data_IF_871014204222
#
_entry.id   IF_871014204222
#
_cell.length_a   1.000
_cell.length_b   1.000
_cell.length_c   1.000
_cell.angle_alpha   90.00
_cell.angle_beta   90.00
_cell.angle_gamma   90.00
#
_symmetry.space_group_name_H-M   'P 1'
#
loop_
_entity.id
_entity.type
_entity.pdbx_description
1 polymer ?
#
# COMPACT_ATOMS: atom_id res chain seq x y z
N UNK A 1 -11.16 10.26 -23.65
CA UNK A 1 -11.87 11.65 -22.90
C UNK A 1 -12.02 11.18 -21.97
N UNK A 2 -11.03 11.43 -20.25
CA UNK A 2 -11.61 10.95 -19.26
C UNK A 2 -12.59 11.64 -18.58
N UNK A 3 -13.42 10.39 -18.33
CA UNK A 3 -14.63 10.85 -17.74
C UNK A 3 -14.07 11.59 -16.33
N UNK A 4 -14.58 12.68 -16.27
CA UNK A 4 -14.70 13.14 -14.80
C UNK A 4 -15.41 12.31 -13.84
N UNK A 5 -13.88 11.76 -13.25
CA UNK A 5 -14.32 10.90 -11.86
C UNK A 5 -14.43 11.67 -10.75
N UNK A 6 -15.61 10.61 -10.20
CA UNK A 6 -15.53 11.21 -8.89
C UNK A 6 -13.94 10.88 -8.13
N UNK A 7 -13.33 12.10 -7.93
CA UNK A 7 -11.87 12.00 -7.24
C UNK A 7 -12.23 11.41 -6.73
N UNK A 8 -11.41 9.82 -6.66
CA UNK A 8 -11.23 9.26 -5.25
C UNK A 8 -10.20 9.71 -4.53
N UNK A 9 -10.37 10.17 -3.50
CA UNK A 9 -9.76 10.91 -2.41
C UNK A 9 -8.74 10.17 -1.72
N UNK A 10 -7.00 10.19 -1.76
CA UNK A 10 -6.43 9.38 -0.65
C UNK A 10 -5.70 10.01 0.13
N UNK A 11 -6.18 9.79 1.59
CA UNK A 11 -4.97 10.65 2.44
C UNK A 11 -3.90 9.68 2.64
N UNK A 12 -2.58 10.61 3.06
CA UNK A 12 -1.43 9.53 2.71
C UNK A 12 -1.01 8.54 3.37
N UNK A 13 0.34 8.22 3.62
CA UNK A 13 0.77 7.24 4.30
C UNK A 13 -0.10 7.40 5.89
N UNK A 14 0.65 8.94 6.38
CA UNK A 14 0.27 9.08 7.64
C UNK A 14 -1.28 8.80 8.45
N UNK A 15 -2.57 9.44 7.13
CA UNK A 15 -3.55 9.49 7.51
C UNK A 15 -4.03 7.85 7.40
N UNK A 16 -3.61 7.00 6.29
CA UNK A 16 -4.01 5.81 6.54
C UNK A 16 -3.47 4.82 7.65
N UNK A 17 -2.48 4.98 8.32
CA UNK A 17 -2.05 4.47 9.85
C UNK A 17 -3.10 4.86 10.66
N UNK A 18 -3.59 6.63 10.75
CA UNK A 18 -4.16 6.68 11.61
C UNK A 18 -5.46 6.80 11.62
N UNK A 19 -6.10 6.83 10.28
CA UNK A 19 -7.75 6.60 10.52
C UNK A 19 -7.81 5.62 9.01
N UNK A 20 -7.15 5.22 7.86
CA UNK A 20 -8.39 4.15 7.30
C UNK A 20 -7.76 2.76 7.83
N UNK A 21 -6.76 2.68 7.90
CA UNK A 21 -6.29 0.75 8.74
C UNK A 21 -6.97 0.55 9.65
N UNK A 22 -7.34 1.79 10.92
CA UNK A 22 -8.22 1.40 11.96
C UNK A 22 -9.83 1.51 12.18
N UNK A 23 -9.94 2.06 10.75
CA UNK A 23 -11.52 2.02 10.16
C UNK A 23 -11.67 0.56 9.26
N UNK A 24 -10.88 0.37 8.56
CA UNK A 24 -10.57 -0.69 8.10
C UNK A 24 -11.02 -1.99 8.85
N UNK A 25 -10.33 -2.25 9.75
CA UNK A 25 -9.57 -3.36 10.83
C UNK A 25 -11.13 -3.57 11.55
N UNK A 26 -11.50 -2.72 11.72
CA UNK A 26 -12.88 -2.47 12.67
C UNK A 26 -14.12 -2.73 12.04
N UNK A 27 -14.51 -2.38 10.66
CA UNK A 27 -15.37 -2.49 9.86
C UNK A 27 -15.25 -4.29 9.17
N UNK A 28 -13.81 -4.52 8.89
CA UNK A 28 -13.93 -5.71 8.18
C UNK A 28 -12.35 -6.33 8.28
N UNK A 29 -12.86 -6.02 9.90
CA UNK A 29 -11.38 -7.49 11.00
C UNK A 29 -10.13 -7.22 10.78
N UNK A 30 -9.74 -7.41 12.02
CA UNK A 30 -7.96 -7.24 11.93
C UNK A 30 -7.57 -8.23 11.77
N UNK A 31 -7.91 -9.47 11.15
CA UNK A 31 -7.04 -10.95 10.29
C UNK A 31 -7.63 -11.96 9.94
N UNK A 32 -7.35 -12.33 8.84
CA UNK A 32 -7.81 -13.38 7.86
C UNK A 32 -8.66 -14.10 8.26
N UNK A 33 -9.32 -14.06 7.30
CA UNK A 33 -10.80 -14.98 7.32
C UNK A 33 -9.98 -16.57 7.24
N UNK A 34 -9.46 -16.90 7.14
CA UNK A 34 -8.36 -18.29 7.06
C UNK A 34 -7.43 -18.47 8.44
N UNK A 35 -7.31 -17.78 9.35
CA UNK A 35 -7.01 -17.90 10.72
C UNK A 35 -7.81 -17.96 11.72
N UNK A 36 -8.68 -16.82 11.58
CA UNK A 36 -9.78 -16.44 12.94
C UNK A 36 -11.30 -16.97 11.99
N UNK A 37 -12.60 -18.10 12.77
CA UNK A 37 -13.50 -17.48 12.75
C UNK A 37 -13.88 -15.64 12.75
N UNK A 38 -14.37 -15.26 11.81
CA UNK A 38 -14.79 -13.73 11.37
C UNK A 38 -16.23 -13.73 11.19
N UNK A 39 -17.45 -12.87 11.48
CA UNK A 39 -17.99 -12.60 11.19
C UNK A 39 -18.93 -12.56 9.49
N UNK A 40 -19.30 -12.83 9.17
CA UNK A 40 -19.56 -13.00 7.79
C UNK A 40 -19.61 -12.07 6.76
N UNK A 41 -19.73 -10.86 7.37
CA UNK A 41 -19.72 -9.37 6.65
C UNK A 41 -18.09 -9.73 6.64
N UNK A 42 -17.37 -9.44 7.44
CA UNK A 42 -16.18 -9.57 7.43
C UNK A 42 -15.15 -10.68 6.35
N UNK A 43 -15.68 -11.87 6.62
CA UNK A 43 -15.34 -12.48 5.23
C UNK A 43 -15.71 -12.67 4.33
N UNK A 44 -16.58 -11.93 3.58
CA UNK A 44 -17.72 -11.66 2.40
C UNK A 44 -16.60 -10.27 1.84
N UNK A 45 -16.08 -9.53 2.80
CA UNK A 45 -15.29 -8.75 2.24
C UNK A 45 -14.22 -8.88 1.69
N UNK A 46 -13.66 -9.52 2.95
CA UNK A 46 -12.20 -10.31 2.77
C UNK A 46 -11.81 -11.18 1.32
N UNK A 47 -13.15 -12.09 1.24
CA UNK A 47 -12.72 -12.66 0.21
C UNK A 47 -13.08 -11.85 -1.24
N UNK A 48 -14.05 -10.85 -1.42
CA UNK A 48 -13.74 -9.80 -2.38
C UNK A 48 -12.67 -9.02 -2.30
N UNK A 49 -12.08 -8.76 -1.83
CA UNK A 49 -10.59 -7.64 -1.85
C UNK A 49 -9.63 -8.78 -2.26
N UNK A 50 -9.35 -10.04 -1.63
CA UNK A 50 -8.72 -11.20 -2.22
C UNK A 50 -9.15 -11.26 -3.70
N UNK A 51 -10.32 -11.41 -4.12
CA UNK A 51 -10.58 -11.48 -5.60
C UNK A 51 -9.88 -10.31 -6.85
N UNK A 52 -9.72 -9.00 -6.25
CA UNK A 52 -9.24 -7.79 -6.59
C UNK A 52 -7.65 -7.79 -6.46
N UNK A 53 -7.86 -8.35 -5.37
CA UNK A 53 -5.85 -8.64 -5.47
C UNK A 53 -5.44 -9.48 -6.94
N UNK A 54 -6.08 -10.86 -6.75
CA UNK A 54 -5.65 -11.72 -7.51
C UNK A 54 -5.89 -11.28 -9.10
N UNK A 55 -7.35 -10.44 -9.05
CA UNK A 55 -7.44 -10.51 -10.65
C UNK A 55 -7.26 -9.17 -11.04
N UNK A 56 -6.75 -8.02 -10.64
CA UNK A 56 -6.54 -6.87 -10.63
C UNK A 56 -8.04 -6.28 -10.96
N UNK A 57 -8.21 -5.02 -11.93
CA UNK A 57 -9.42 -4.44 -12.30
C UNK A 57 -10.51 -5.47 -12.84
N UNK A 58 -12.11 -5.36 -12.05
CA UNK A 58 -12.94 -5.99 -12.51
C UNK A 58 -14.04 -5.38 -12.62
N UNK A 59 -15.35 -5.48 -13.47
CA UNK A 59 -17.15 -5.27 -12.68
C UNK A 59 -17.56 -5.79 -11.61
N UNK A 60 -18.49 -5.58 -10.72
CA UNK A 60 -19.20 -6.50 -10.05
C UNK A 60 -19.08 -7.76 -10.79
N UNK A 61 -19.59 -8.13 -11.65
CA UNK A 61 -20.14 -8.85 -12.62
C UNK A 61 -18.55 -10.11 -12.69
N UNK A 62 -17.66 -9.54 -13.00
CA UNK A 62 -16.39 -10.33 -13.35
C UNK A 62 -15.93 -10.70 -12.35
N UNK A 63 -16.08 -9.96 -10.90
CA UNK A 63 -15.99 -10.66 -9.17
C UNK A 63 -16.99 -11.71 -9.21
N UNK A 64 -18.23 -11.45 -8.88
CA UNK A 64 -19.32 -12.53 -9.39
C UNK A 64 -19.05 -13.95 -10.44
N UNK A 65 -18.38 -13.79 -11.21
CA UNK A 65 -17.59 -14.85 -11.82
C UNK A 65 -16.63 -16.17 -11.51
N UNK A 66 -15.52 -15.35 -10.68
CA UNK A 66 -14.53 -16.15 -10.43
C UNK A 66 -14.63 -16.57 -9.38
N UNK A 67 -16.00 -17.42 -8.61
CA UNK A 67 -16.11 -18.30 -7.62
C UNK A 67 -17.66 -18.91 -8.24
N UNK A 68 -17.96 -18.82 -9.34
CA UNK A 68 -19.49 -19.50 -9.73
C UNK A 68 -20.05 -19.95 -11.15
N UNK A 69 -19.35 -21.09 -11.71
CA UNK A 69 -20.05 -21.64 -13.02
C UNK A 69 -21.53 -21.37 -13.69
N UNK A 70 -22.25 -20.87 -12.41
CA UNK A 70 -23.96 -21.05 -12.44
C UNK A 70 -24.45 -19.60 -12.76
N UNK A 71 -25.08 -19.34 -13.64
CA UNK A 71 -25.47 -17.80 -13.84
C UNK A 71 -26.22 -17.55 -12.68
N UNK A 72 -27.76 -18.16 -12.13
CA UNK A 72 -28.36 -17.72 -11.06
C UNK A 72 -27.90 -17.31 -9.97
N UNK A 73 -26.53 -17.86 -9.46
CA UNK A 73 -25.78 -17.75 -8.28
C UNK A 73 -24.98 -16.33 -8.78
N UNK A 74 -24.55 -15.94 -9.91
CA UNK A 74 -23.82 -14.92 -10.07
C UNK A 74 -24.09 -13.54 -10.04
N UNK A 75 -25.66 -13.86 -10.28
CA UNK A 75 -26.46 -12.26 -9.83
C UNK A 75 -26.85 -12.16 -8.79
N UNK A 76 -26.95 -12.87 -7.83
CA UNK A 76 -27.40 -12.64 -6.34
C UNK A 76 -25.92 -12.49 -5.66
N UNK A 77 -24.41 -12.85 -6.00
CA UNK A 77 -23.24 -12.75 -5.80
C UNK A 77 -22.76 -11.37 -6.37
N UNK A 78 -23.23 -10.76 -7.06
CA UNK A 78 -22.86 -9.33 -8.04
C UNK A 78 -24.10 -8.19 -7.22
N UNK A 79 -25.27 -8.62 -6.85
CA UNK A 79 -25.79 -7.80 -5.77
C UNK A 79 -25.09 -7.69 -4.67
N UNK A 80 -24.56 -8.89 -3.88
CA UNK A 80 -24.14 -8.24 -2.70
C UNK A 80 -22.71 -7.81 -2.99
N UNK A 81 -21.73 -8.14 -3.96
CA UNK A 81 -20.78 -7.31 -4.52
C UNK A 81 -20.46 -6.01 -4.32
N UNK A 82 -21.48 -5.14 -4.98
CA UNK A 82 -22.24 -3.60 -5.22
C UNK A 82 -22.78 -3.19 -4.12
N UNK A 83 -23.24 -3.97 -3.04
CA UNK A 83 -23.72 -3.98 -1.87
C UNK A 83 -22.23 -3.37 -1.09
N UNK A 84 -21.36 -4.37 -1.01
CA UNK A 84 -20.24 -4.11 -0.03
C UNK A 84 -19.13 -3.11 -0.92
N UNK A 85 -19.47 -2.67 -2.08
CA UNK A 85 -18.00 -1.49 -2.88
C UNK A 85 -18.99 -0.25 -2.32
N UNK A 86 -19.93 0.13 -2.61
CA UNK A 86 -20.86 1.10 -2.84
C UNK A 86 -21.43 1.56 -1.02
N UNK A 87 -21.44 0.29 -0.04
CA UNK A 87 -22.68 0.49 1.06
C UNK A 87 -23.73 0.46 1.11
N UNK A 88 -24.66 0.45 2.26
CA UNK A 88 -26.19 0.74 2.15
C UNK A 88 -26.41 1.34 3.00
N UNK A 89 -27.67 2.12 2.93
CA UNK A 89 -28.22 2.94 4.27
C UNK A 89 -29.66 1.01 4.61
N UNK A 90 -29.60 0.68 5.79
CA UNK A 90 -30.35 -0.36 6.49
C UNK A 90 -30.86 0.30 7.92
N UNK A 91 -32.30 -0.07 7.96
CA UNK A 91 -32.91 0.79 9.30
C UNK A 91 -32.47 2.19 9.89
N UNK A 92 -32.12 3.17 8.85
CA UNK A 92 -31.79 4.25 9.07
C UNK A 92 -30.27 4.57 9.67
N UNK A 93 -29.96 3.56 9.46
CA UNK A 93 -27.80 3.60 9.47
C UNK A 93 -27.75 3.34 8.75
N UNK A 94 -26.40 3.93 8.01
CA UNK A 94 -25.44 3.97 7.24
C UNK A 94 -23.92 2.87 6.91
N UNK A 95 -23.88 1.50 6.69
CA UNK A 95 -22.90 1.09 6.42
C UNK A 95 -22.05 1.39 5.54
N UNK A 96 -20.82 1.83 5.72
CA UNK A 96 -19.50 2.30 4.77
C UNK A 96 -19.44 1.38 3.54
N UNK A 97 -19.10 1.71 2.68
CA UNK A 97 -18.93 0.91 1.63
C UNK A 97 -17.29 0.72 1.58
N UNK A 98 -16.18 -0.12 0.36
CA UNK A 98 -14.79 0.10 0.52
C UNK A 98 -14.62 1.14 -0.27
N UNK A 99 -15.47 1.55 -1.45
CA UNK A 99 -15.22 3.05 -2.02
C UNK A 99 -15.02 4.14 -0.79
N UNK A 100 -16.03 4.05 -0.24
CA UNK A 100 -16.12 4.84 0.92
C UNK A 100 -14.76 4.88 2.34
N UNK A 101 -14.94 4.29 2.07
CA UNK A 101 -13.38 3.61 3.54
C UNK A 101 -11.99 3.57 2.55
N UNK A 102 -11.90 3.90 1.40
CA UNK A 102 -11.06 4.30 0.34
C UNK A 102 -10.28 2.74 0.36
N UNK A 103 -10.98 1.83 0.22
CA UNK A 103 -9.92 0.41 0.15
C UNK A 103 -10.12 0.08 -1.68
N UNK A 104 -11.02 0.42 -2.19
CA UNK A 104 -11.24 0.16 -3.53
C UNK A 104 -11.76 1.28 -4.57
N UNK A 105 -11.68 1.67 -5.46
CA UNK A 105 -11.40 2.69 -6.62
C UNK A 105 -12.55 1.98 -7.70
N UNK A 106 -13.27 2.84 -8.72
CA UNK A 106 -13.66 3.26 -9.54
C UNK A 106 -12.48 3.36 -10.58
N UNK A 107 -12.01 2.05 -11.44
CA UNK A 107 -11.60 2.49 -12.62
C UNK A 107 -11.80 2.42 -13.78
N UNK A 108 -12.86 3.23 -14.79
CA UNK A 108 -13.09 3.34 -15.93
C UNK A 108 -14.28 2.87 -16.20
N UNK A 109 -14.81 2.51 -16.82
CA UNK A 109 -16.05 1.39 -17.22
C UNK A 109 -15.70 0.46 -18.07
N UNK A 110 -16.56 -0.54 -18.36
CA UNK A 110 -16.48 -1.55 -19.29
C UNK A 110 -17.20 -1.17 -20.31
N UNK A 111 -17.50 -1.75 -21.48
CA UNK A 111 -18.36 -1.48 -22.41
C UNK A 111 -18.72 -2.92 -23.41
N UNK A 112 -18.39 -3.93 -22.37
CA UNK A 112 -18.23 -5.56 -23.30
C UNK A 112 -19.58 -6.07 -23.49
N UNK A 113 -20.78 -5.68 -22.72
CA UNK A 113 -22.40 -5.44 -22.75
C UNK A 113 -23.19 -4.78 -22.63
N UNK A 114 -22.82 -4.25 -21.80
CA UNK A 114 -23.42 -2.72 -21.21
C UNK A 114 -22.30 -1.72 -20.43
N UNK A 115 -22.50 -0.63 -20.49
CA UNK A 115 -21.39 0.20 -19.74
C UNK A 115 -21.87 -0.19 -17.98
N UNK A 116 -20.45 -0.68 -17.18
CA UNK A 116 -20.31 -1.26 -16.24
C UNK A 116 -19.15 -0.24 -15.41
N UNK A 117 -19.01 -0.13 -14.26
CA UNK A 117 -18.21 0.70 -13.35
C UNK A 117 -16.82 -0.32 -13.19
N UNK A 118 -16.02 -0.16 -13.67
CA UNK A 118 -15.08 -1.09 -13.60
C UNK A 118 -14.46 -0.60 -11.62
N UNK A 119 -13.68 -1.73 -11.23
CA UNK A 119 -13.45 -1.54 -9.80
C UNK A 119 -11.92 -2.30 -9.70
N UNK A 120 -11.28 -1.09 -8.73
CA UNK A 120 -9.66 -2.22 -8.49
C UNK A 120 -9.25 -1.78 -6.86
N UNK A 121 -8.47 -2.24 -6.59
CA UNK A 121 -7.80 -1.90 -5.28
C UNK A 121 -6.99 -1.17 -5.41
N UNK A 122 -7.74 0.20 -4.43
CA UNK A 122 -6.34 1.42 -3.98
C UNK A 122 -5.04 1.16 -3.63
N UNK A 123 -4.22 1.63 -3.41
CA UNK A 123 -3.55 1.66 -2.59
C UNK A 123 -3.30 1.14 -1.19
N UNK A 124 -4.46 1.84 -0.63
CA UNK A 124 -4.66 1.70 0.92
C UNK A 124 -5.38 0.27 0.85
N UNK A 125 -6.02 -0.34 -0.14
CA UNK A 125 -6.51 -1.91 -0.56
C UNK A 125 -5.57 -2.42 -0.17
N UNK A 126 -4.58 -2.42 -1.36
CA UNK A 126 -3.01 -3.18 -1.31
C UNK A 126 -2.41 -3.59 -0.16
N UNK A 127 -2.10 -2.36 0.55
CA UNK A 127 -1.87 -2.58 2.30
C UNK A 127 -2.62 -3.35 2.88
N UNK A 128 -3.82 -3.01 3.06
CA UNK A 128 -4.84 -3.67 3.81
C UNK A 128 -4.77 -5.61 2.97
N UNK A 129 -4.83 -5.38 2.14
CA UNK A 129 -4.46 -6.83 1.84
C UNK A 129 -3.82 -7.70 2.28
N UNK A 130 -2.23 -6.87 2.21
CA UNK A 130 -0.98 -7.69 2.79
C UNK A 130 -1.04 -7.86 4.00
N UNK A 131 -1.36 -6.88 4.77
CA UNK A 131 -1.75 -6.75 6.66
C UNK A 131 -2.51 -7.90 6.97
N UNK A 132 -3.93 -7.85 6.43
CA UNK A 132 -4.99 -8.96 6.98
C UNK A 132 -4.83 -10.18 6.15
N UNK A 133 -5.03 -10.39 4.83
CA UNK A 133 -5.61 -11.34 4.32
C UNK A 133 -4.74 -12.37 4.65
N UNK A 134 -3.71 -12.53 4.50
CA UNK A 134 -2.51 -13.34 5.49
C UNK A 134 -2.46 -13.89 3.88
N UNK A 135 -1.76 -13.26 2.85
CA UNK A 135 -1.67 -13.71 1.38
C UNK A 135 -0.16 -14.49 1.50
N UNK A 136 -0.43 -15.89 0.21
CA UNK A 136 0.91 -16.34 0.21
C UNK A 136 1.92 -15.61 -0.46
N UNK A 137 2.97 -16.32 -0.73
CA UNK A 137 4.18 -15.21 -1.78
C UNK A 137 3.80 -15.55 -2.93
N UNK A 138 3.13 -16.58 -3.52
CA UNK A 138 2.34 -16.82 -4.91
C UNK A 138 1.29 -15.82 -5.20
N UNK A 139 0.17 -15.58 -4.30
CA UNK A 139 -0.31 -14.76 -4.77
C UNK A 139 -0.30 -12.93 -4.44
N UNK A 140 1.17 -12.75 -3.45
CA UNK A 140 1.71 -11.68 -3.49
C UNK A 140 1.92 -11.26 -5.10
N UNK A 141 2.63 -12.28 -5.62
CA UNK A 141 3.65 -12.30 -6.80
C UNK A 141 2.68 -11.96 -7.80
N UNK A 142 1.50 -12.87 -7.68
CA UNK A 142 0.17 -12.36 -8.77
C UNK A 142 0.06 -11.06 -8.36
N UNK A 143 -0.37 -10.58 -7.26
CA UNK A 143 -1.07 -9.16 -7.01
C UNK A 143 0.03 -8.11 -7.57
N UNK A 144 1.16 -8.18 -7.28
CA UNK A 144 2.05 -7.17 -7.97
C UNK A 144 2.35 -6.80 -9.34
N UNK A 145 2.00 -8.22 -10.06
CA UNK A 145 1.82 -8.17 -11.55
C UNK A 145 0.44 -7.77 -11.76
N UNK A 146 -0.68 -7.70 -11.19
CA UNK A 146 -1.62 -7.11 -11.88
C UNK A 146 -1.69 -5.75 -11.35
N UNK A 147 -0.98 -5.22 -10.06
CA UNK A 147 -0.90 -4.26 -9.86
C UNK A 147 0.43 -3.12 -10.22
N UNK A 148 1.19 -3.59 -11.55
CA UNK A 148 2.38 -2.97 -12.01
C UNK A 148 2.60 -1.18 -11.95
N UNK A 149 1.18 -1.14 -12.57
CA UNK A 149 0.98 0.78 -12.76
C UNK A 149 0.35 1.15 -11.96
N UNK A 150 -0.33 0.54 -10.61
CA UNK A 150 -0.73 1.25 -9.93
C UNK A 150 0.58 1.63 -8.34
N UNK A 151 1.80 0.89 -8.25
CA UNK A 151 3.00 1.14 -7.55
C UNK A 151 4.16 1.17 -8.38
N UNK A 152 4.46 1.36 -9.70
CA UNK A 152 5.53 1.44 -10.58
C UNK A 152 6.69 0.60 -10.12
N UNK A 153 7.06 2.09 -8.92
CA UNK A 153 8.50 1.82 -8.17
C UNK A 153 9.03 0.51 -7.70
N UNK A 154 7.58 -0.25 -7.07
CA UNK A 154 8.02 -1.54 -6.67
C UNK A 154 7.30 -2.80 -7.29
N UNK A 155 6.06 -2.77 -7.68
CA UNK A 155 5.97 -3.89 -8.70
C UNK A 155 5.71 -3.84 -9.93
N UNK A 156 6.02 -3.16 -10.54
CA UNK A 156 6.79 -3.04 -12.20
C UNK A 156 8.54 -3.46 -12.22
N UNK A 157 8.71 -3.34 -11.08
CA UNK A 157 10.16 -3.70 -10.56
C UNK A 157 10.54 -5.32 -10.07
N UNK A 158 9.25 -5.72 -10.02
CA UNK A 158 9.30 -6.69 -8.61
C UNK A 158 10.12 -8.09 -9.13
N UNK A 159 10.16 -8.41 -10.04
CA UNK A 159 10.92 -9.76 -10.47
C UNK A 159 12.40 -9.60 -10.43
N UNK A 160 13.07 -8.27 -10.87
CA UNK A 160 14.06 -7.91 -10.75
C UNK A 160 14.26 -7.83 -9.34
N UNK A 161 13.94 -7.53 -8.18
CA UNK A 161 13.85 -6.97 -6.71
C UNK A 161 14.25 -8.51 -5.89
N UNK A 162 13.28 -9.31 -6.47
CA UNK A 162 13.03 -10.66 -5.91
C UNK A 162 14.22 -11.61 -6.69
N UNK A 163 15.08 -11.22 -7.88
CA UNK A 163 16.14 -11.90 -7.94
C UNK A 163 17.46 -11.36 -7.47
N UNK A 164 17.00 -10.09 -6.67
CA UNK A 164 18.33 -9.14 -6.27
C UNK A 164 18.30 -9.80 -4.66
N UNK A 165 17.56 -9.46 -3.97
CA UNK A 165 17.28 -9.58 -2.54
C UNK A 165 16.29 -10.49 -2.16
N UNK A 166 15.83 -11.64 -3.23
CA UNK A 166 14.85 -12.96 -2.39
C UNK A 166 13.58 -12.54 -1.86
N UNK A 167 14.02 -13.29 -0.48
CA UNK A 167 12.41 -13.03 0.09
C UNK A 167 12.30 -11.56 0.91
N UNK A 168 13.60 -10.97 0.61
CA UNK A 168 13.00 -9.78 1.71
C UNK A 168 12.25 -8.64 0.63
N UNK A 169 11.78 -8.80 -0.41
CA UNK A 169 10.75 -8.21 -1.06
C UNK A 169 9.66 -8.33 -0.16
N UNK A 170 9.35 -9.20 0.04
CA UNK A 170 7.59 -10.06 0.94
C UNK A 170 8.16 -8.97 1.98
N UNK A 171 8.70 -8.34 3.22
CA UNK A 171 9.09 -7.11 3.74
C UNK A 171 7.82 -6.24 3.73
N UNK A 172 7.49 -6.10 2.90
CA UNK A 172 6.00 -4.78 2.15
C UNK A 172 5.07 -5.17 3.24
N UNK A 173 4.63 -6.25 4.07
CA UNK A 173 3.83 -7.11 4.65
C UNK A 173 4.00 -6.89 5.94
N UNK A 174 5.15 -6.46 6.27
CA UNK A 174 5.38 -5.98 7.64
C UNK A 174 5.01 -4.66 7.67
N UNK A 175 5.51 -3.61 6.30
CA UNK A 175 5.17 -2.07 6.25
C UNK A 175 3.86 -2.33 6.59
N UNK A 176 2.72 -2.66 5.63
CA UNK A 176 1.70 -2.34 5.66
C UNK A 176 1.12 -2.78 6.95
N UNK A 177 1.37 -2.69 7.80
CA UNK A 177 1.27 -2.71 9.22
C UNK A 177 1.85 -1.38 9.96
N UNK A 178 2.11 -0.78 9.48
CA UNK A 178 2.58 0.76 10.29
C UNK A 178 3.74 0.09 10.90
N UNK A 179 4.71 -0.18 10.30
CA UNK A 179 5.45 -0.89 11.39
C UNK A 179 6.74 0.32 11.74
N UNK A 180 7.00 1.31 10.79
CA UNK A 180 8.11 1.89 10.01
C UNK A 180 8.08 3.21 10.50
N UNK A 181 6.64 4.25 10.48
CA UNK A 181 6.55 5.35 10.46
C UNK A 181 6.91 5.90 11.11
N UNK A 182 6.99 5.54 12.42
CA UNK A 182 6.47 6.40 13.84
C UNK A 182 7.90 6.45 14.76
N UNK A 183 8.74 4.67 14.53
CA UNK A 183 9.62 4.34 15.38
C UNK A 183 11.07 5.14 15.34
N UNK A 184 11.36 5.15 16.33
CA UNK A 184 12.13 6.51 17.21
C UNK A 184 13.46 5.59 17.16
N UNK A 185 13.17 4.00 17.79
CA UNK A 185 14.60 3.08 17.82
C UNK A 185 15.20 2.02 16.90
N UNK A 186 14.55 3.04 15.31
CA UNK A 186 14.92 2.72 14.33
C UNK A 186 16.39 2.92 14.60
N UNK A 187 16.49 4.56 14.52
CA UNK A 187 17.51 5.45 15.10
C UNK A 187 18.75 4.85 15.57
N UNK A 188 18.30 3.86 16.91
CA UNK A 188 19.68 3.30 17.34
C UNK A 188 20.10 1.72 16.65
N UNK A 189 19.26 1.46 15.64
CA UNK A 189 19.46 -0.03 15.07
C UNK A 189 20.13 -0.12 13.81
N UNK A 190 20.12 1.14 13.16
CA UNK A 190 20.69 1.26 11.83
C UNK A 190 21.60 2.75 12.01
N UNK A 191 23.22 1.94 11.63
CA UNK A 191 24.30 3.00 11.25
C UNK A 191 23.48 4.04 10.25
N UNK A 192 22.51 3.44 9.44
CA UNK A 192 22.48 3.89 8.29
C UNK A 192 21.04 4.86 8.53
N UNK A 193 21.04 6.37 8.35
CA UNK A 193 20.30 7.76 8.24
C UNK A 193 18.48 7.39 8.12
N UNK A 194 18.33 6.16 8.24
CA UNK A 194 16.65 5.52 8.11
C UNK A 194 15.67 6.52 8.83
N UNK A 195 15.86 6.86 9.83
CA UNK A 195 15.07 7.77 10.72
C UNK A 195 14.94 9.28 10.39
N UNK A 196 15.78 9.89 10.01
CA UNK A 196 16.04 11.04 9.02
C UNK A 196 15.51 11.03 7.92
N UNK A 197 15.76 9.98 7.14
CA UNK A 197 14.74 9.49 5.99
C UNK A 197 13.44 9.76 5.85
N UNK A 198 13.01 8.66 7.21
CA UNK A 198 11.40 8.76 7.33
C UNK A 198 10.95 9.92 7.93
N UNK A 199 11.29 10.78 9.16
CA UNK A 199 11.35 11.37 8.98
C UNK A 199 10.68 12.83 8.04
N UNK A 200 11.74 12.89 7.39
CA UNK A 200 12.02 13.55 5.92
C UNK A 200 10.68 13.67 5.01
N UNK A 201 10.44 12.36 5.17
CA UNK A 201 9.28 11.45 3.95
C UNK A 201 7.89 11.94 5.15
N UNK A 202 7.97 11.99 5.89
CA UNK A 202 6.51 12.47 6.88
C UNK A 202 6.57 13.64 6.95
N UNK A 203 7.90 14.59 6.56
CA UNK A 203 7.41 16.17 6.20
C UNK A 203 6.93 16.71 5.26
N UNK A 204 7.85 15.89 3.77
CA UNK A 204 7.63 16.33 2.87
C UNK A 204 6.10 16.01 2.28
N UNK A 205 5.27 14.89 2.80
CA UNK A 205 4.03 14.61 2.46
C UNK A 205 2.91 15.25 3.53
N UNK A 206 3.72 16.08 4.41
CA UNK A 206 2.54 16.65 5.09
C UNK A 206 1.73 17.30 5.07
N UNK A 207 1.75 18.67 4.54
CA UNK A 207 0.08 19.18 3.80
C UNK A 207 -0.69 18.22 2.99
N UNK A 208 -0.15 17.26 2.32
CA UNK A 208 -1.18 15.92 1.59
C UNK A 208 -1.69 15.21 2.38
N UNK A 209 -2.15 15.57 4.24
CA UNK A 209 -2.58 14.49 4.98
C UNK A 209 -3.74 14.20 4.60
N UNK A 210 -4.78 14.98 4.73
CA UNK A 210 -6.05 14.08 3.89
C UNK A 210 -6.26 14.08 2.36
N UNK A 211 -5.73 14.79 1.48
CA UNK A 211 -5.83 14.39 0.30
C UNK A 211 -4.35 14.90 -0.41
N UNK A 212 -3.80 13.33 -1.00
CA UNK A 212 -2.77 13.20 -1.98
C UNK A 212 -3.44 12.65 -2.96
N UNK A 213 -2.16 13.23 -4.29
CA UNK A 213 -2.41 12.38 -5.49
C UNK A 213 -2.01 10.64 -5.24
N UNK A 214 -2.55 9.99 -5.81
CA UNK A 214 -2.45 8.60 -6.70
C UNK A 214 -0.92 8.46 -6.79
N UNK A 215 -0.14 8.98 -7.54
CA UNK A 215 1.27 8.99 -7.80
C UNK A 215 1.94 9.10 -6.74
N UNK A 216 1.51 10.18 -6.42
CA UNK A 216 2.70 10.89 -5.00
C UNK A 216 1.88 10.03 -4.16
N UNK A 217 0.73 9.27 -3.73
CA UNK A 217 0.72 8.23 -2.43
C UNK A 217 1.89 6.96 -2.87
N UNK A 218 1.70 6.37 -4.41
CA UNK A 218 2.20 5.15 -4.64
C UNK A 218 3.99 5.34 -4.81
N UNK A 219 4.65 7.04 -5.05
CA UNK A 219 5.77 7.34 -4.63
C UNK A 219 6.02 6.98 -3.16
N UNK A 220 5.34 7.59 -1.92
CA UNK A 220 5.58 8.07 -0.59
C UNK A 220 5.72 6.42 -0.47
N UNK A 221 4.84 5.28 -0.62
CA UNK A 221 4.73 4.16 -0.03
C UNK A 221 6.23 3.40 -0.99
N UNK A 222 6.88 3.56 -1.76
CA UNK A 222 7.82 3.53 -2.85
C UNK A 222 9.06 3.82 -2.00
N UNK A 223 9.03 5.08 -1.57
CA UNK A 223 10.14 5.56 -1.03
C UNK A 223 10.33 4.60 0.61
N UNK A 224 9.03 4.56 1.14
CA UNK A 224 8.81 4.20 2.58
C UNK A 224 9.68 2.36 2.54
N UNK A 225 9.17 1.86 1.41
CA UNK A 225 9.63 0.15 1.23
C UNK A 225 11.11 0.26 1.17
N UNK A 226 11.53 1.01 0.01
CA UNK A 226 13.29 1.54 0.01
C UNK A 226 14.34 1.58 0.94
N UNK A 227 13.65 2.16 1.53
CA UNK A 227 14.10 3.18 2.82
C UNK A 227 13.94 1.77 4.19
N UNK A 228 12.98 1.09 3.88
CA UNK A 228 12.65 0.09 5.05
C UNK A 228 13.66 -1.22 4.62
N UNK A 229 14.09 -1.52 3.57
CA UNK A 229 14.87 -2.23 2.82
C UNK A 229 16.77 -1.77 3.58
N UNK A 230 16.59 -0.87 3.53
CA UNK A 230 18.21 -0.51 4.20
C UNK A 230 18.28 -1.12 6.01
N UNK A 231 17.30 -1.13 6.76
CA UNK A 231 16.81 -1.59 7.88
C UNK A 231 17.25 -3.10 8.47
N UNK A 232 18.33 -3.94 9.37
CA UNK A 232 18.30 -5.21 9.78
C UNK A 232 16.61 -5.72 9.63
N UNK A 233 16.80 -7.08 8.77
CA UNK A 233 15.83 -7.92 8.96
C UNK A 233 15.98 -8.82 10.45
N UNK A 234 16.98 -8.78 10.67
CA UNK A 234 17.57 -9.54 11.69
C UNK A 234 18.74 -8.93 12.65
N UNK A 235 17.93 -8.71 14.10
CA UNK A 235 18.88 -8.23 15.15
C UNK A 235 19.62 -9.09 15.79
N UNK A 236 20.61 -9.18 15.20
CA UNK A 236 21.75 -10.57 15.61
C UNK A 236 22.58 -9.55 16.74
N UNK A 237 22.50 -9.88 17.83
CA UNK A 237 23.02 -9.74 18.95
C UNK A 237 24.87 -9.74 18.94
N UNK A 238 25.42 -10.19 18.06
CA UNK A 238 26.79 -9.87 17.59
C UNK A 238 27.17 -9.76 15.92
N UNK A 239 28.08 -8.87 16.03
CA UNK A 239 28.65 -7.89 14.48
C UNK A 239 27.37 -7.40 13.94
N UNK A 240 28.03 -5.87 13.70
CA UNK A 240 27.33 -4.66 12.98
C UNK A 240 27.23 -4.98 11.25
N UNK A 241 26.14 -5.87 10.92
CA UNK A 241 25.39 -5.94 9.69
C UNK A 241 24.07 -5.77 9.22
N UNK A 242 24.06 -4.45 8.72
CA UNK A 242 22.80 -4.20 7.68
C UNK A 242 22.20 -5.57 7.13
N UNK A 243 20.84 -5.75 7.29
CA UNK A 243 20.04 -7.57 6.71
C UNK A 243 20.02 -7.63 5.31
N UNK A 244 20.20 -5.74 4.32
CA UNK A 244 20.87 -5.98 3.05
C UNK A 244 22.23 -5.66 3.37
N UNK A 245 23.41 -6.98 3.24
CA UNK A 245 24.51 -6.86 2.83
C UNK A 245 24.73 -5.16 1.78
N UNK A 246 25.23 -4.01 2.33
CA UNK A 246 25.55 -3.17 1.44
C UNK A 246 25.80 -3.79 -0.46
N UNK A 247 26.51 -4.67 -0.38
CA UNK A 247 26.54 -5.48 -2.01
C UNK A 247 25.15 -5.62 -2.70
N UNK A 248 23.74 -6.39 -1.97
CA UNK A 248 22.38 -6.32 -2.35
C UNK A 248 22.14 -4.96 -2.63
N UNK A 249 21.85 -4.32 -1.71
CA UNK A 249 21.33 -2.80 -2.14
C UNK A 249 22.69 -1.85 -3.08
N UNK A 250 23.38 -1.99 -3.41
CA UNK A 250 24.32 -1.70 -4.76
C UNK A 250 24.07 -2.13 -5.90
N UNK A 251 23.38 -3.45 -5.56
CA UNK A 251 22.84 -4.06 -6.63
C UNK A 251 21.27 -3.82 -7.25
N UNK A 252 21.05 -3.91 -6.58
CA UNK A 252 19.26 -2.81 -6.85
C UNK A 252 19.47 -1.92 -7.58
N UNK A 253 20.71 -0.96 -6.68
CA UNK A 253 20.65 0.38 -7.26
C UNK A 253 21.56 0.62 -8.65
N UNK A 254 22.66 -0.50 -8.62
CA UNK A 254 23.22 -0.16 -9.77
C UNK A 254 22.86 -1.09 -11.22
N UNK A 255 22.32 -1.65 -11.03
CA UNK A 255 21.22 -2.23 -12.03
C UNK A 255 20.37 -1.27 -12.39
N UNK A 256 19.65 -0.43 -12.12
CA UNK A 256 18.56 0.37 -12.20
C UNK A 256 18.81 2.08 -12.72
N UNK A 257 18.96 2.74 -13.48
CA UNK A 257 19.30 3.82 -13.32
C UNK A 257 18.75 4.81 -13.18
N UNK A 258 17.41 4.30 -13.34
CA UNK A 258 16.02 4.74 -12.76
C UNK A 258 15.52 5.20 -11.43
N UNK A 259 16.06 4.45 -10.44
CA UNK A 259 15.62 3.63 -9.39
C UNK A 259 16.33 4.82 -8.85
N UNK A 260 17.62 4.44 -9.56
CA UNK A 260 18.61 5.04 -8.53
C UNK A 260 18.75 6.45 -8.51
N UNK A 261 18.09 7.24 -9.77
CA UNK A 261 18.14 8.74 -9.67
C UNK A 261 17.19 9.28 -8.94
N UNK A 262 16.12 8.32 -9.08
CA UNK A 262 14.78 9.01 -8.47
C UNK A 262 14.98 8.72 -6.69
N UNK A 263 15.65 7.95 -6.17
CA UNK A 263 16.28 7.34 -4.82
C UNK A 263 16.73 8.38 -4.06
N UNK A 264 18.24 8.89 -5.08
CA UNK A 264 18.88 9.55 -4.67
C UNK A 264 18.68 11.03 -4.88
N UNK A 265 17.79 11.69 -5.70
CA UNK A 265 17.59 12.71 -5.90
C UNK A 265 16.03 12.37 -4.24
N UNK A 266 15.60 12.00 -3.55
CA UNK A 266 15.03 11.65 -2.14
C UNK A 266 15.70 12.30 -1.41
N UNK A 267 16.97 11.45 -1.08
CA UNK A 267 17.73 11.64 -0.62
C UNK A 267 18.61 13.15 -0.50
N UNK A 268 18.59 14.03 -1.64
CA UNK A 268 19.16 15.16 -1.84
C UNK A 268 17.97 16.21 -1.63
N UNK A 269 17.40 16.37 -1.47
CA UNK A 269 16.40 16.38 -1.19
C UNK A 269 16.47 16.82 0.81
N UNK A 270 16.52 15.65 1.20
CA UNK A 270 16.69 14.95 2.65
C UNK A 270 17.95 15.69 3.08
N UNK A 271 18.81 15.77 2.61
CA UNK A 271 20.03 16.55 2.72
C UNK A 271 19.85 18.25 3.03
N UNK A 272 19.16 18.62 2.00
CA UNK A 272 18.95 20.21 1.58
C UNK A 272 18.01 20.57 2.77
N UNK A 273 16.94 19.58 3.33
CA UNK A 273 16.22 20.14 4.16
C UNK A 273 16.72 20.13 5.47
N UNK A 274 17.18 19.15 6.09
CA UNK A 274 18.18 18.97 7.24
C UNK A 274 19.12 20.49 7.18
N UNK A 275 20.45 20.51 6.00
CA UNK A 275 20.96 21.47 6.04
C UNK A 275 20.15 22.84 6.37
N UNK A 276 19.22 23.37 5.76
CA UNK A 276 18.67 24.60 5.80
C UNK A 276 17.76 24.57 7.04
N UNK A 277 17.05 23.98 7.46
CA UNK A 277 17.10 23.74 9.09
C UNK A 277 18.38 23.80 10.47
N UNK A 278 19.26 22.68 10.31
CA UNK A 278 19.96 23.27 11.06
C UNK A 278 20.96 25.01 10.93
N UNK A 279 21.19 25.26 9.53
CA UNK A 279 21.98 26.44 9.29
C UNK A 279 20.59 27.34 10.25
N UNK A 280 19.50 27.23 10.57
CA UNK A 280 18.18 28.23 11.05
C UNK A 280 18.89 28.38 12.68
N UNK A 281 18.79 27.08 13.10
CA UNK A 281 18.66 26.50 14.60
C UNK A 281 20.54 27.34 14.81
N UNK A 282 21.47 27.20 14.34
CA UNK A 282 22.36 27.76 14.61
C UNK A 282 22.69 29.08 14.33
N UNK A 283 21.47 29.74 13.69
CA UNK A 283 21.10 31.70 14.21
C UNK A 283 20.89 31.55 15.57
N UNK A 284 19.98 30.47 16.32
CA UNK A 284 19.79 31.25 17.74
C UNK A 284 20.83 30.83 18.43
N UNK A 285 21.63 30.19 18.80
CA UNK A 285 23.10 29.90 19.63
C UNK A 285 23.96 32.10 19.50
N UNK A 286 23.02 32.59 18.38
CA UNK A 286 23.41 34.25 18.29
C UNK A 286 22.50 35.40 19.08
N UNK A 287 20.99 34.51 19.13
CA UNK A 287 20.66 35.26 20.22
C UNK A 287 20.56 34.97 21.88
#
# INVERSE_FOLDING_TARGET
MPSQNLDTFYGNLYAYKMYTRPTAQRLFGSYSFRKKPSIKHHENVQKMLEILALNGTLTTWGMAKTHLDKSEGIRTKEKEYRRLLVGRMARGKHTMGLLEVGLVVKDGKSFAKAPADQYRLSLHGILYCLDVLDLSDKQIDTMTEKYKSVLPMVFEKWRELKSNIGNEVYRLKNLAGGLFMDNIQIAKISNFPVYELMTYLNVKYQNNFEQISEEDLANQISIWFYTNLLVPSKFRTTGKHSSLEIKQWKKIIQEDPKLKKWYYDFVNESIKFYNSRFSKLKKLEKI
#
